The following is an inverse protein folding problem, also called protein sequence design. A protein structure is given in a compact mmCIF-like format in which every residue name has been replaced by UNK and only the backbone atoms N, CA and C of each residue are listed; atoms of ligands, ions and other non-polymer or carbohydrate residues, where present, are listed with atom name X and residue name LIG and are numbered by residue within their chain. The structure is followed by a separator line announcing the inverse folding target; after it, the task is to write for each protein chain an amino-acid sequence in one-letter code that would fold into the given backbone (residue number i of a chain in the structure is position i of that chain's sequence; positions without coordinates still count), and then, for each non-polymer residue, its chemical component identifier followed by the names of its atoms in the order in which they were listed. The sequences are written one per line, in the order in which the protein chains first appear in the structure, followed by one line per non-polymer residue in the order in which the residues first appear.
data_IF_536810711495
#
_entry.id   IF_536810711495
#
_cell.length_a   1.000
_cell.length_b   1.000
_cell.length_c   1.000
_cell.angle_alpha   90.00
_cell.angle_beta   90.00
_cell.angle_gamma   90.00
#
_symmetry.space_group_name_H-M   'P 1'
#
loop_
_entity.id
_entity.type
_entity.pdbx_description
1 polymer ?
#
# COMPACT_ATOMS: atom_id res chain seq x y z
N UNK A 1 -19.86 28.20 7.51
CA UNK A 1 -19.09 27.85 8.33
C UNK A 1 -17.65 27.48 7.39
N UNK A 2 -16.84 28.40 7.16
CA UNK A 2 -15.72 28.92 5.96
C UNK A 2 -14.57 27.59 6.52
N UNK A 3 -14.83 26.41 5.33
CA UNK A 3 -13.63 25.44 5.28
C UNK A 3 -12.38 26.11 5.37
N UNK A 4 -11.43 25.95 6.38
CA UNK A 4 -9.83 26.19 5.96
C UNK A 4 -9.26 25.57 5.56
N UNK A 5 -8.58 25.82 4.62
CA UNK A 5 -7.81 25.42 3.85
C UNK A 5 -6.72 24.12 4.33
N UNK A 6 -5.74 23.73 2.86
CA UNK A 6 -4.19 23.44 3.73
C UNK A 6 -3.74 24.36 4.69
N UNK A 7 -2.92 23.60 5.49
CA UNK A 7 -1.74 24.21 6.47
C UNK A 7 -0.81 25.56 5.54
N UNK A 8 -1.12 26.77 5.34
CA UNK A 8 -0.45 27.97 4.91
C UNK A 8 0.62 27.90 5.49
N UNK A 9 1.30 27.51 6.73
CA UNK A 9 3.02 27.58 7.42
C UNK A 9 3.65 27.58 5.84
N UNK A 10 3.90 27.15 5.19
CA UNK A 10 4.71 27.13 3.75
C UNK A 10 4.32 27.64 2.98
N UNK A 11 3.53 28.39 2.72
CA UNK A 11 3.08 28.95 1.90
C UNK A 11 4.23 30.02 1.27
N UNK A 12 4.90 31.11 1.85
CA UNK A 12 5.99 31.55 1.76
C UNK A 12 7.53 30.74 0.62
N UNK A 13 7.39 29.27 1.00
CA UNK A 13 8.01 28.65 0.47
C UNK A 13 7.75 27.81 -0.55
N UNK A 14 6.50 28.10 -0.84
CA UNK A 14 5.69 27.63 -1.78
C UNK A 14 5.78 28.75 -3.54
N UNK A 15 5.62 29.91 -2.90
CA UNK A 15 5.38 31.07 -3.29
C UNK A 15 7.22 31.42 -4.01
N UNK A 16 8.40 30.97 -3.31
CA UNK A 16 9.56 30.96 -3.70
C UNK A 16 9.90 30.55 -4.73
N UNK A 17 9.47 28.92 -4.77
CA UNK A 17 9.53 28.35 -5.98
C UNK A 17 8.97 27.68 -6.83
N UNK A 18 7.84 28.48 -6.92
CA UNK A 18 6.72 28.37 -7.61
C UNK A 18 5.82 26.83 -7.85
N UNK A 19 5.97 26.20 -6.37
CA UNK A 19 4.80 24.71 -6.40
C UNK A 19 3.98 24.75 -5.56
N UNK A 20 2.89 24.07 -6.14
CA UNK A 20 1.84 24.52 -5.42
C UNK A 20 1.81 23.82 -3.96
N UNK A 21 1.20 24.59 -2.92
CA UNK A 21 1.12 24.92 -1.14
C UNK A 21 1.29 23.07 -0.88
N UNK A 22 0.36 22.28 -1.76
CA UNK A 22 -0.30 21.15 -0.84
C UNK A 22 0.78 20.05 -1.52
N UNK A 23 1.37 20.39 -2.61
CA UNK A 23 2.43 19.16 -2.92
C UNK A 23 3.68 19.85 -1.86
N UNK A 24 4.30 20.78 -1.62
CA UNK A 24 5.03 21.22 -0.69
C UNK A 24 4.47 20.58 0.99
N UNK A 25 3.27 20.52 1.19
CA UNK A 25 3.07 20.42 2.50
C UNK A 25 3.19 18.53 2.37
N UNK A 26 2.53 17.95 1.53
CA UNK A 26 2.54 16.50 1.60
C UNK A 26 4.12 16.04 1.32
N UNK A 27 5.24 16.86 1.09
CA UNK A 27 6.80 16.19 0.53
C UNK A 27 7.10 16.70 2.12
N UNK A 28 6.78 17.30 2.98
CA UNK A 28 7.05 18.10 3.93
C UNK A 28 6.52 17.04 4.99
N UNK A 29 5.41 16.46 5.06
CA UNK A 29 4.80 15.59 5.87
C UNK A 29 5.43 14.39 5.40
N UNK A 30 5.81 13.77 4.68
CA UNK A 30 6.65 12.65 4.28
C UNK A 30 8.51 12.62 5.07
N UNK A 31 8.51 13.61 4.92
CA UNK A 31 10.38 14.43 5.33
C UNK A 31 9.64 14.11 7.00
N UNK A 32 8.70 14.47 7.59
CA UNK A 32 8.19 14.72 9.19
C UNK A 32 8.25 13.26 9.89
N UNK A 33 7.36 12.64 8.82
CA UNK A 33 6.62 10.68 8.80
C UNK A 33 8.94 10.38 8.96
N UNK A 34 9.43 10.26 8.17
CA UNK A 34 10.65 9.54 7.68
C UNK A 34 11.64 9.89 9.60
N UNK A 35 11.55 11.25 10.32
CA UNK A 35 12.27 11.22 11.23
C UNK A 35 11.37 10.81 11.92
N UNK A 36 10.47 11.21 12.23
CA UNK A 36 9.23 10.28 13.14
C UNK A 36 9.30 8.84 13.17
N UNK A 37 9.29 8.09 12.35
CA UNK A 37 9.57 6.55 12.40
C UNK A 37 10.81 6.35 12.99
N UNK A 38 12.36 6.78 12.48
CA UNK A 38 13.37 6.47 13.51
C UNK A 38 13.58 7.00 14.81
N UNK A 39 12.43 8.19 15.16
CA UNK A 39 12.45 8.24 16.73
C UNK A 39 10.82 7.38 17.30
N UNK A 40 9.94 6.43 16.75
CA UNK A 40 9.23 5.63 16.78
C UNK A 40 9.79 4.20 17.20
N UNK A 41 10.94 4.06 15.95
CA UNK A 41 11.41 2.49 16.40
C UNK A 41 12.26 2.53 17.35
N UNK A 42 13.18 3.72 17.89
CA UNK A 42 13.68 4.09 18.83
C UNK A 42 13.45 4.11 20.45
N UNK A 43 12.65 5.30 20.39
CA UNK A 43 12.13 5.43 21.63
C UNK A 43 10.57 4.70 22.24
N UNK A 44 9.53 3.94 20.77
CA UNK A 44 8.64 3.56 20.78
C UNK A 44 8.56 2.24 20.95
N UNK A 45 10.17 1.18 20.69
CA UNK A 45 9.87 0.37 20.64
C UNK A 45 9.26 -0.76 21.23
N UNK A 46 8.83 -1.62 20.87
CA UNK A 46 7.48 -2.77 21.72
C UNK A 46 8.28 -3.58 22.55
N UNK A 47 9.53 -3.27 23.38
CA UNK A 47 9.82 -4.43 23.75
C UNK A 47 10.50 -2.89 25.18
N UNK A 48 9.75 -1.82 24.82
CA UNK A 48 10.05 -0.62 26.17
C UNK A 48 8.68 -0.01 26.13
N UNK A 49 8.04 0.08 25.61
CA UNK A 49 6.24 0.79 26.00
C UNK A 49 5.14 -0.04 25.22
N UNK A 50 3.96 0.13 26.10
CA UNK A 50 3.29 -0.79 26.08
C UNK A 50 2.10 -0.47 24.27
N UNK A 51 1.51 -1.71 23.91
CA UNK A 51 0.99 -1.64 22.62
C UNK A 51 -0.05 -0.31 22.65
N UNK A 52 -0.81 0.24 23.39
CA UNK A 52 -1.20 1.41 23.82
C UNK A 52 -1.14 2.35 23.19
N UNK A 53 0.27 2.80 23.96
CA UNK A 53 0.98 4.03 23.76
C UNK A 53 1.64 3.70 22.34
N UNK A 54 2.29 2.89 21.82
CA UNK A 54 2.51 2.60 19.96
C UNK A 54 1.76 3.17 19.31
N UNK A 55 0.20 2.50 19.92
CA UNK A 55 -1.10 2.90 19.16
C UNK A 55 -1.59 4.47 18.60
N UNK A 56 -1.53 4.79 20.01
CA UNK A 56 -1.88 6.03 20.65
C UNK A 56 -0.67 7.05 19.51
N UNK A 57 -0.03 6.97 19.87
CA UNK A 57 1.24 8.21 19.23
C UNK A 57 1.27 7.40 17.81
N UNK A 58 1.14 6.45 16.57
CA UNK A 58 1.29 6.12 15.86
C UNK A 58 -0.42 6.64 15.67
N UNK A 59 -1.27 7.01 15.97
CA UNK A 59 -2.60 7.40 15.35
C UNK A 59 -2.88 8.83 15.14
N UNK A 60 -1.90 9.60 16.67
CA UNK A 60 -1.89 10.77 17.11
C UNK A 60 -1.13 12.02 15.84
N UNK A 61 0.11 11.27 15.74
CA UNK A 61 0.91 11.42 14.90
C UNK A 61 0.63 11.63 13.76
N UNK A 62 -0.42 10.53 12.75
CA UNK A 62 -0.79 10.69 11.37
C UNK A 62 -2.01 11.41 11.51
N UNK A 63 -3.20 11.31 12.32
CA UNK A 63 -4.02 12.85 12.55
C UNK A 63 -3.20 14.02 11.96
N UNK A 64 -2.22 14.30 13.06
CA UNK A 64 -1.55 15.31 12.51
C UNK A 64 -0.64 15.83 11.22
N UNK A 65 -0.46 14.87 10.72
CA UNK A 65 0.18 15.11 9.42
C UNK A 65 -1.08 15.24 8.27
N UNK A 66 -2.20 14.36 8.71
CA UNK A 66 -3.07 14.55 7.75
C UNK A 66 -4.13 15.71 7.70
N UNK A 67 -4.44 16.44 9.06
CA UNK A 67 -4.60 17.74 8.82
C UNK A 67 -3.72 19.14 8.57
N UNK A 68 -2.34 18.72 8.64
CA UNK A 68 -1.70 19.84 8.21
C UNK A 68 -1.88 19.67 6.65
N UNK A 69 -1.72 18.27 6.01
CA UNK A 69 -1.40 18.25 4.88
C UNK A 69 -2.77 18.98 4.73
N UNK A 70 -3.89 18.92 4.80
CA UNK A 70 -5.84 18.91 3.68
C UNK A 70 -6.47 19.71 4.66
N UNK A 71 -5.87 20.25 6.02
CA UNK A 71 -6.75 21.19 6.94
C UNK A 71 -8.30 20.77 6.88
N UNK A 72 -8.79 21.40 7.39
CA UNK A 72 -10.55 20.76 7.40
C UNK A 72 -10.92 19.75 6.44
N UNK A 73 -10.83 19.48 5.34
CA UNK A 73 -10.87 18.46 4.26
C UNK A 73 -10.90 17.24 4.94
N UNK A 74 -9.81 17.24 5.64
CA UNK A 74 -9.68 15.86 6.58
C UNK A 74 -10.69 14.90 7.30
N UNK A 75 -11.89 15.92 7.41
CA UNK A 75 -13.02 15.60 8.56
C UNK A 75 -13.38 14.58 7.41
N UNK A 76 -13.53 14.40 5.78
CA UNK A 76 -14.48 13.28 5.00
C UNK A 76 -13.35 11.87 5.41
N UNK A 77 -12.29 12.11 6.13
CA UNK A 77 -11.46 10.71 6.17
C UNK A 77 -11.98 10.00 7.81
N UNK A 78 -12.01 10.87 8.61
CA UNK A 78 -12.95 10.31 10.13
C UNK A 78 -14.41 10.04 9.82
N UNK A 79 -15.14 11.03 9.25
CA UNK A 79 -16.80 10.54 9.10
C UNK A 79 -16.74 8.81 7.85
N UNK A 80 -15.60 9.07 7.23
CA UNK A 80 -15.63 7.85 6.21
C UNK A 80 -15.16 6.84 7.11
N UNK A 81 -14.13 6.96 8.06
CA UNK A 81 -13.24 5.63 9.06
C UNK A 81 -14.09 5.08 9.93
N UNK A 82 -14.96 6.11 10.59
CA UNK A 82 -16.35 6.23 11.62
C UNK A 82 -17.41 5.71 11.28
N UNK A 83 -18.19 5.79 10.19
CA UNK A 83 -19.15 5.31 9.22
C UNK A 83 -19.08 3.53 8.90
N UNK A 84 -17.54 3.57 8.52
CA UNK A 84 -16.93 2.21 8.25
C UNK A 84 -17.20 1.24 9.34
N UNK A 85 -16.45 1.80 10.76
CA UNK A 85 -16.52 0.99 12.29
C UNK A 85 -17.50 0.73 12.98
N UNK A 86 -18.94 1.63 12.74
CA UNK A 86 -19.85 1.67 13.07
C UNK A 86 -20.61 0.22 12.68
N UNK A 87 -20.32 0.23 11.32
CA UNK A 87 -20.96 -0.74 10.52
C UNK A 87 -20.06 -2.32 10.97
N UNK A 88 -18.75 -1.89 10.68
CA UNK A 88 -18.04 -3.29 11.41
C UNK A 88 -18.58 -3.60 12.62
N UNK A 89 -19.16 -3.24 14.09
CA UNK A 89 -19.51 -3.03 15.28
C UNK A 89 -21.10 -3.71 15.18
N UNK A 90 -21.74 -3.47 13.98
CA UNK A 90 -23.40 -3.53 14.32
C UNK A 90 -24.06 -4.14 12.96
N UNK A 91 -23.46 -4.65 12.37
CA UNK A 91 -23.48 -5.77 11.02
C UNK A 91 -23.14 -6.69 11.97
N UNK A 92 -24.35 -7.59 11.16
CA UNK A 92 -24.29 -9.37 11.13
C UNK A 92 -22.86 -9.91 10.34
N UNK A 93 -22.33 -10.73 11.16
CA UNK A 93 -20.93 -11.03 10.30
C UNK A 93 -20.70 -11.61 8.89
N UNK A 94 -21.83 -12.26 8.91
CA UNK A 94 -22.55 -12.37 7.59
C UNK A 94 -21.81 -11.47 6.13
N UNK A 95 -22.91 -10.44 6.68
CA UNK A 95 -23.08 -9.73 5.28
C UNK A 95 -22.33 -8.07 5.95
N UNK A 96 -21.36 -8.16 6.62
CA UNK A 96 -20.43 -7.50 7.40
C UNK A 96 -19.55 -6.52 6.15
N UNK A 97 -18.66 -7.58 5.67
CA UNK A 97 -17.83 -7.22 4.28
C UNK A 97 -18.56 -6.63 3.03
N UNK A 98 -19.40 -7.09 2.57
CA UNK A 98 -20.90 -6.44 1.76
C UNK A 98 -20.97 -4.96 2.15
N UNK A 99 -21.67 -4.67 3.15
CA UNK A 99 -21.70 -3.52 4.10
C UNK A 99 -20.53 -2.24 3.93
N UNK A 100 -19.79 -2.83 5.12
CA UNK A 100 -18.41 -1.66 5.24
C UNK A 100 -18.08 -1.26 3.06
N UNK A 101 -18.23 -2.62 2.40
CA UNK A 101 -17.65 -2.38 1.16
C UNK A 101 -18.49 -0.99 0.41
N UNK A 102 -19.86 -1.09 0.46
CA UNK A 102 -20.64 -0.50 -0.42
C UNK A 102 -20.63 1.18 0.68
N UNK A 103 -20.35 1.41 1.79
CA UNK A 103 -20.55 2.21 2.80
C UNK A 103 -19.29 3.01 2.18
N UNK A 104 -18.18 2.49 2.12
CA UNK A 104 -16.85 2.44 1.83
C UNK A 104 -16.72 3.15 0.15
N UNK A 105 -17.14 2.68 -0.64
CA UNK A 105 -16.74 2.80 -1.86
C UNK A 105 -18.16 3.88 -1.96
N UNK A 106 -19.37 4.08 -1.76
CA UNK A 106 -20.36 5.22 -2.05
C UNK A 106 -20.04 6.40 -1.51
N UNK A 107 -19.37 6.36 -0.19
CA UNK A 107 -18.66 7.94 0.37
C UNK A 107 -17.53 8.13 -0.23
N UNK A 108 -16.54 6.95 -1.24
CA UNK A 108 -15.29 7.74 -2.28
C UNK A 108 -15.80 8.38 -2.77
N UNK A 109 -16.89 7.74 -3.91
CA UNK A 109 -17.81 8.15 -4.79
C UNK A 109 -18.20 9.28 -4.85
N UNK A 110 -18.67 9.74 -3.81
CA UNK A 110 -19.63 11.36 -3.54
C UNK A 110 -18.22 12.02 -3.52
N UNK A 111 -16.90 11.75 -2.67
CA UNK A 111 -15.74 12.58 -3.13
C UNK A 111 -15.38 13.13 -4.45
N UNK A 112 -15.23 11.76 -4.83
CA UNK A 112 -15.21 12.08 -6.45
C UNK A 112 -15.92 12.64 -7.73
N UNK A 113 -17.30 12.62 -7.20
CA UNK A 113 -18.20 12.79 -7.85
C UNK A 113 -18.32 14.65 -7.49
N UNK A 114 -18.29 14.80 -6.52
CA UNK A 114 -18.17 16.41 -5.82
C UNK A 114 -16.60 17.10 -6.87
N UNK A 115 -15.85 16.30 -6.76
CA UNK A 115 -14.46 16.77 -7.89
C UNK A 115 -14.45 17.06 -8.61
N UNK A 116 -15.73 16.02 -9.68
CA UNK A 116 -15.79 16.56 -11.17
C UNK A 116 -16.77 17.64 -11.28
N UNK A 117 -17.63 17.55 -10.44
CA UNK A 117 -18.84 18.79 -10.06
C UNK A 117 -17.78 20.21 -10.04
N UNK A 118 -16.80 20.42 -8.72
CA UNK A 118 -16.61 21.59 -8.40
C UNK A 118 -15.21 21.88 -8.66
N UNK A 119 -14.19 20.80 -9.62
CA UNK A 119 -12.73 21.22 -9.87
C UNK A 119 -12.40 21.64 -10.79
N UNK A 120 -12.03 23.00 -10.43
CA UNK A 120 -10.99 23.68 -11.48
C UNK A 120 -9.44 22.48 -10.85
N UNK A 121 -9.54 21.30 -12.28
CA UNK A 121 -8.38 20.42 -12.05
C UNK A 121 -6.87 20.89 -11.91
N UNK A 122 -6.59 22.04 -12.75
CA UNK A 122 -5.38 22.84 -13.01
C UNK A 122 -5.49 22.98 -11.86
N UNK A 123 -6.08 24.05 -10.83
CA UNK A 123 -6.05 24.43 -9.80
C UNK A 123 -5.53 23.66 -8.64
N UNK A 124 -6.10 22.58 -8.52
CA UNK A 124 -6.34 21.50 -7.57
C UNK A 124 -5.28 20.15 -7.85
N UNK A 125 -4.20 20.12 -7.84
CA UNK A 125 -4.15 18.49 -8.42
C UNK A 125 -4.22 17.34 -7.75
N UNK A 126 -3.93 17.42 -6.15
CA UNK A 126 -4.48 16.76 -5.03
C UNK A 126 -5.35 17.55 -4.01
N UNK A 127 -6.07 16.15 -3.93
CA UNK A 127 -7.54 16.40 -2.92
C UNK A 127 -7.31 15.33 -2.07
N UNK A 128 -8.61 15.71 -0.97
CA UNK A 128 -8.70 14.81 0.00
C UNK A 128 -9.00 13.22 -0.58
N UNK A 129 -9.79 12.98 -1.65
CA UNK A 129 -9.52 11.75 -2.55
C UNK A 129 -8.38 10.95 -2.35
N UNK A 130 -7.13 11.12 -2.12
CA UNK A 130 -6.29 10.06 -2.29
C UNK A 130 -6.20 9.74 -0.64
N UNK A 131 -6.35 10.28 0.70
CA UNK A 131 -6.48 9.70 1.67
C UNK A 131 -7.50 8.43 2.11
N UNK A 132 -9.16 8.84 1.33
CA UNK A 132 -9.97 8.32 1.27
C UNK A 132 -10.15 6.93 0.32
N UNK A 133 -8.91 6.91 -0.70
CA UNK A 133 -8.83 5.71 -1.31
C UNK A 133 -7.88 4.84 -0.73
N UNK A 134 -7.12 5.30 0.10
CA UNK A 134 -6.49 4.31 1.13
C UNK A 134 -7.49 3.91 1.99
N UNK A 135 -7.82 5.10 2.77
CA UNK A 135 -9.16 4.73 4.17
C UNK A 135 -10.05 3.25 3.69
N UNK A 136 -10.29 3.91 2.18
CA UNK A 136 -11.11 2.53 1.61
C UNK A 136 -10.86 1.14 1.39
N UNK A 137 -9.43 1.22 0.98
CA UNK A 137 -8.36 -0.20 1.30
C UNK A 137 -8.42 -0.94 2.91
N UNK A 138 -8.32 -0.01 3.78
CA UNK A 138 -7.78 -0.24 5.26
C UNK A 138 -9.09 -1.05 5.68
N UNK A 139 -10.37 -0.22 5.45
CA UNK A 139 -11.07 -0.58 6.29
C UNK A 139 -12.36 -1.58 5.43
N UNK A 140 -11.92 -1.98 4.74
CA UNK A 140 -12.84 -3.06 3.79
C UNK A 140 -11.54 -4.27 3.89
N UNK A 141 -10.61 -4.40 3.92
CA UNK A 141 -9.26 -5.40 4.37
C UNK A 141 -9.71 -5.65 5.71
N UNK A 142 -9.96 -5.02 6.72
CA UNK A 142 -10.55 -5.64 7.90
C UNK A 142 -12.12 -6.06 7.67
N UNK A 143 -13.00 -5.30 7.33
CA UNK A 143 -14.21 -6.25 6.86
C UNK A 143 -14.15 -7.36 6.41
N UNK A 144 -13.21 -7.66 5.25
CA UNK A 144 -13.46 -8.79 4.56
C UNK A 144 -12.40 -10.28 5.57
N UNK A 145 -12.09 -9.84 6.48
CA UNK A 145 -10.78 -10.50 7.51
C UNK A 145 -11.83 -10.96 8.51
N UNK A 146 -12.90 -10.13 8.67
CA UNK A 146 -13.32 -10.65 10.07
C UNK A 146 -14.53 -11.66 9.40
N UNK A 147 -15.59 -11.24 8.19
CA UNK A 147 -16.57 -12.01 7.25
C UNK A 147 -15.77 -12.95 7.52
N UNK A 148 -14.31 -13.72 6.76
CA UNK A 148 -13.84 -15.01 6.65
C UNK A 148 -13.80 -15.68 7.86
N UNK A 149 -12.86 -15.05 8.95
CA UNK A 149 -12.61 -15.46 10.27
C UNK A 149 -13.90 -16.14 11.47
N UNK A 150 -15.41 -15.26 10.75
CA UNK A 150 -16.65 -15.87 11.66
C UNK A 150 -17.35 -16.94 10.85
N UNK A 151 -17.20 -16.54 9.30
CA UNK A 151 -18.41 -16.91 8.47
C UNK A 151 -17.61 -18.19 7.51
N UNK A 152 -16.08 -18.45 7.16
CA UNK A 152 -15.72 -19.14 6.12
C UNK A 152 -15.05 -20.10 7.29
N UNK A 153 -15.18 -21.47 6.76
CA UNK A 153 -14.43 -22.69 7.12
C UNK A 153 -12.84 -21.97 7.06
N UNK A 154 -11.73 -22.77 7.77
CA UNK A 154 -10.56 -22.21 7.37
C UNK A 154 -10.19 -23.12 6.90
N UNK A 155 -10.36 -24.21 6.29
CA UNK A 155 -10.10 -25.37 5.09
C UNK A 155 -10.52 -24.90 3.42
N UNK A 156 -11.53 -23.75 3.34
CA UNK A 156 -11.97 -23.37 2.33
C UNK A 156 -10.87 -22.03 2.11
N UNK A 157 -10.03 -21.79 2.70
CA UNK A 157 -9.45 -20.12 2.98
C UNK A 157 -8.12 -20.98 1.84
N UNK A 158 -7.67 -19.97 1.03
CA UNK A 158 -5.65 -19.79 0.52
C UNK A 158 -5.94 -18.97 1.61
N UNK A 159 -4.32 -19.69 1.84
CA UNK A 159 -3.15 -19.20 2.69
C UNK A 159 -3.49 -17.76 3.06
N UNK A 160 -3.26 -16.90 1.81
CA UNK A 160 -3.24 -15.43 2.19
C UNK A 160 -4.59 -14.81 2.81
N UNK A 161 -5.67 -15.51 3.06
CA UNK A 161 -6.76 -15.17 3.42
C UNK A 161 -7.03 -15.75 5.05
N UNK A 162 -6.09 -16.97 5.24
CA UNK A 162 -6.18 -17.66 6.20
C UNK A 162 -5.55 -16.59 7.26
N UNK A 163 -4.11 -16.16 6.56
CA UNK A 163 -3.29 -15.35 7.48
C UNK A 163 -4.03 -13.65 7.66
N UNK A 164 -5.06 -13.37 7.02
CA UNK A 164 -5.75 -12.10 7.09
C UNK A 164 -7.40 -12.25 8.07
N UNK A 165 -7.93 -13.79 8.21
CA UNK A 165 -8.87 -13.50 9.08
C UNK A 165 -8.92 -13.23 10.15
N UNK A 166 -10.09 -13.09 11.06
CA UNK A 166 -10.28 -11.76 11.66
C UNK A 166 -11.28 -12.52 12.63
N UNK A 167 -10.97 -13.27 13.78
CA UNK A 167 -11.69 -14.05 14.50
C UNK A 167 -12.48 -13.01 16.07
N UNK A 168 -11.59 -11.85 16.13
CA UNK A 168 -12.60 -10.58 16.88
C UNK A 168 -12.16 -9.45 15.97
N UNK A 169 -13.24 -8.38 16.46
CA UNK A 169 -13.59 -7.46 16.19
C UNK A 169 -12.47 -6.58 16.60
N UNK A 170 -11.88 -6.11 15.78
CA UNK A 170 -10.83 -4.63 16.50
C UNK A 170 -11.46 -3.67 17.74
N UNK A 171 -10.64 -3.34 18.69
CA UNK A 171 -11.03 -2.18 19.13
C UNK A 171 -11.40 -0.79 18.65
N UNK A 172 -11.84 0.04 19.52
CA UNK A 172 -11.52 1.58 18.79
C UNK A 172 -10.15 1.95 18.89
N UNK A 173 -9.64 1.59 19.54
CA UNK A 173 -7.97 2.21 19.27
C UNK A 173 -7.40 1.18 17.80
N UNK A 174 -7.29 0.02 18.31
CA UNK A 174 -6.54 -0.89 16.73
C UNK A 174 -7.21 -0.64 15.84
N UNK A 175 -8.17 0.05 15.61
CA UNK A 175 -9.43 0.07 14.40
C UNK A 175 -8.38 1.42 13.51
N UNK A 176 -8.73 2.49 14.64
CA UNK A 176 -8.36 4.21 14.63
C UNK A 176 -6.94 4.25 14.16
N UNK A 177 -5.85 3.19 15.22
CA UNK A 177 -5.07 2.94 14.97
C UNK A 177 -4.38 3.10 13.53
N UNK A 178 -4.59 1.69 13.56
CA UNK A 178 -4.63 0.87 11.81
C UNK A 178 -4.90 1.92 11.31
N UNK A 179 -6.16 3.00 10.94
CA UNK A 179 -6.26 3.85 9.84
C UNK A 179 -5.74 4.86 9.82
N UNK A 180 -5.15 5.44 11.16
CA UNK A 180 -4.61 6.66 11.04
C UNK A 180 -3.03 6.76 11.29
N UNK A 181 -2.24 5.25 11.47
CA UNK A 181 -0.89 5.19 11.56
C UNK A 181 -0.25 6.24 10.42
N UNK A 182 0.36 7.11 11.09
CA UNK A 182 1.66 7.94 10.06
C UNK A 182 2.21 7.65 8.90
N UNK A 183 2.84 6.37 9.08
CA UNK A 183 3.91 5.83 8.35
C UNK A 183 2.91 5.70 6.81
N UNK A 184 1.53 5.58 6.69
CA UNK A 184 1.01 5.52 5.15
C UNK A 184 -0.48 6.73 5.33
N UNK A 185 -0.40 7.22 6.02
CA UNK A 185 -1.81 8.19 6.22
C UNK A 185 -1.86 8.72 5.10
N UNK A 186 -0.80 9.49 4.75
CA UNK A 186 -1.01 10.58 3.98
C UNK A 186 -0.24 10.07 2.39
N UNK A 187 0.03 9.44 1.95
CA UNK A 187 0.43 8.57 0.92
C UNK A 187 0.42 7.31 0.33
N UNK A 188 0.21 6.94 1.57
CA UNK A 188 0.87 5.35 1.39
C UNK A 188 2.16 4.90 1.67
N UNK A 189 2.48 3.46 1.56
CA UNK A 189 1.46 2.54 0.85
C UNK A 189 0.93 2.01 2.20
N UNK A 190 -0.47 1.24 2.12
CA UNK A 190 -0.99 0.67 2.95
C UNK A 190 -0.49 -0.54 3.24
N UNK A 191 -0.64 -0.95 4.48
CA UNK A 191 -0.78 -2.78 4.92
C UNK A 191 -1.74 -3.31 5.26
N UNK A 192 -1.54 -4.83 5.53
CA UNK A 192 -2.83 -5.47 5.70
C UNK A 192 -2.94 -5.24 7.34
N UNK A 193 -3.82 -5.44 7.78
CA UNK A 193 -4.29 -5.34 9.18
C UNK A 193 -3.32 -5.89 10.19
N UNK A 194 -3.56 -7.09 10.19
CA UNK A 194 -2.89 -8.02 10.67
C UNK A 194 -1.25 -7.57 10.62
N UNK A 195 -0.43 -7.80 9.54
CA UNK A 195 0.71 -6.97 9.74
C UNK A 195 1.26 -6.00 10.40
N UNK A 196 0.40 -5.23 10.01
CA UNK A 196 0.33 -4.00 11.67
C UNK A 196 -0.16 -4.01 13.19
N UNK A 197 -0.58 -5.09 13.07
CA UNK A 197 -0.99 -5.58 15.04
C UNK A 197 -0.01 -6.41 15.12
N UNK A 198 0.38 -6.64 14.18
CA UNK A 198 1.68 -7.64 14.52
C UNK A 198 3.24 -6.92 14.55
N UNK A 199 2.91 -5.86 13.73
CA UNK A 199 4.19 -4.86 14.08
C UNK A 199 4.30 -3.88 14.90
N UNK A 200 3.18 -3.36 15.84
CA UNK A 200 2.40 -2.62 16.71
C UNK A 200 2.81 -3.66 18.49
N UNK A 201 2.51 -4.76 18.00
CA UNK A 201 2.71 -5.63 19.51
C UNK A 201 4.26 -6.03 19.12
N UNK A 202 4.78 -6.03 18.32
CA UNK A 202 6.27 -6.74 17.92
C UNK A 202 6.26 -8.32 18.08
N UNK A 203 5.14 -9.07 17.39
CA UNK A 203 5.42 -10.06 16.93
C UNK A 203 6.29 -10.31 15.62
N UNK A 204 6.30 -9.65 14.72
CA UNK A 204 6.98 -9.63 13.80
C UNK A 204 8.27 -9.64 13.74
N UNK A 205 8.83 -9.34 15.26
CA UNK A 205 10.18 -9.76 15.73
C UNK A 205 10.77 -11.59 16.10
N UNK A 206 9.35 -11.79 16.59
CA UNK A 206 9.99 -12.80 17.11
C UNK A 206 9.60 -14.27 16.36
N UNK A 207 11.14 -14.65 15.68
CA UNK A 207 10.98 -15.82 14.74
C UNK A 207 10.71 -16.88 15.74
N UNK A 208 10.70 -18.02 15.10
CA UNK A 208 10.63 -19.51 15.64
C UNK A 208 11.89 -19.88 15.12
N UNK A 209 12.93 -20.84 16.12
CA UNK A 209 14.01 -21.24 16.56
C UNK A 209 14.24 -22.12 15.34
N UNK A 210 14.59 -22.63 14.22
CA UNK A 210 14.71 -23.73 13.51
C UNK A 210 15.28 -24.76 14.23
N UNK A 211 14.90 -26.01 14.66
CA UNK A 211 15.87 -26.82 15.44
C UNK A 211 16.56 -27.49 14.58
N UNK A 212 16.78 -27.78 13.29
CA UNK A 212 17.73 -27.72 12.51
C UNK A 212 19.31 -27.37 12.43
N UNK A 213 19.36 -25.83 12.71
CA UNK A 213 20.00 -25.11 12.40
C UNK A 213 21.41 -25.40 14.16
N UNK A 214 21.18 -26.02 15.28
CA UNK A 214 21.31 -25.73 16.31
C UNK A 214 21.83 -27.47 16.54
N UNK A 215 20.90 -28.50 15.81
CA UNK A 215 21.36 -29.95 15.81
C UNK A 215 22.89 -29.96 15.39
N UNK A 216 23.77 -29.59 14.77
CA UNK A 216 24.84 -29.63 14.52
C UNK A 216 25.67 -28.94 15.22
N UNK A 217 25.27 -28.11 15.94
CA UNK A 217 25.87 -27.51 17.02
C UNK A 217 26.58 -27.77 18.19
N UNK A 218 25.06 -28.77 18.58
CA UNK A 218 25.13 -29.45 19.94
C UNK A 218 25.83 -31.49 19.99
N UNK A 219 26.02 -31.38 18.58
CA UNK A 219 26.54 -32.88 17.87
C UNK A 219 27.96 -33.17 18.58
N UNK A 220 28.78 -31.93 19.10
CA UNK A 220 29.94 -31.81 19.99
C UNK A 220 30.56 -31.82 20.98
N UNK A 221 28.85 -31.75 22.03
CA UNK A 221 28.92 -31.99 24.03
C UNK A 221 28.21 -32.43 24.61
N UNK A 222 28.13 -33.99 23.92
CA UNK A 222 27.47 -34.45 24.56
C UNK A 222 28.21 -36.08 25.69
N UNK A 223 28.74 -35.81 26.81
CA UNK A 223 28.67 -36.37 28.12
C UNK A 223 28.02 -35.66 29.04
N UNK A 224 27.18 -37.25 29.76
CA UNK A 224 26.57 -36.99 31.10
C UNK A 224 24.88 -36.31 31.13
N UNK A 225 23.84 -37.21 30.91
CA UNK A 225 23.24 -37.80 32.26
C UNK A 225 22.66 -36.29 32.62
N UNK A 226 21.27 -36.66 32.58
CA UNK A 226 20.04 -36.63 34.02
C UNK A 226 19.42 -35.06 33.75
N UNK A 227 18.81 -34.57 32.46
CA UNK A 227 18.20 -32.82 32.77
C UNK A 227 17.05 -33.02 31.92
N UNK A 228 16.34 -33.84 31.11
CA UNK A 228 15.63 -33.69 29.85
C UNK A 228 14.35 -33.21 30.21
N UNK A 229 13.91 -32.94 31.95
CA UNK A 229 12.28 -32.74 30.95
C UNK A 229 11.85 -31.10 31.59
N UNK A 230 12.78 -30.66 32.29
CA UNK A 230 12.64 -29.20 32.13
C UNK A 230 13.16 -28.19 30.99
N UNK A 231 14.20 -28.29 30.65
CA UNK A 231 14.95 -27.98 29.27
C UNK A 231 14.55 -28.26 28.03
N UNK A 232 13.61 -29.07 27.61
CA UNK A 232 12.45 -29.23 26.95
C UNK A 232 11.25 -27.78 26.30
N UNK A 233 10.79 -27.81 27.50
CA UNK A 233 9.77 -26.52 28.38
C UNK A 233 10.32 -25.32 28.08
N UNK A 234 11.97 -24.91 27.77
CA UNK A 234 12.28 -23.92 27.90
C UNK A 234 13.34 -23.88 27.02
N UNK A 235 13.50 -24.26 25.21
CA UNK A 235 13.35 -23.73 24.10
C UNK A 235 13.17 -22.02 23.87
N UNK A 236 13.96 -21.40 24.47
CA UNK A 236 13.82 -19.86 24.66
C UNK A 236 13.69 -19.40 23.41
N UNK A 237 12.84 -18.67 23.21
CA UNK A 237 12.40 -17.95 21.77
C UNK A 237 14.00 -16.82 22.22
N UNK A 238 15.21 -17.03 20.90
CA UNK A 238 16.27 -16.65 21.12
C UNK A 238 15.72 -14.93 21.00
N UNK A 239 15.44 -14.19 21.17
CA UNK A 239 15.23 -13.01 21.25
C UNK A 239 16.70 -12.43 20.11
N UNK A 240 16.08 -12.49 19.06
CA UNK A 240 17.09 -11.61 18.00
C UNK A 240 16.73 -10.56 17.77
N UNK A 241 17.59 -9.10 17.85
CA UNK A 241 17.17 -7.52 17.53
C UNK A 241 16.67 -7.53 16.49
N UNK A 242 15.93 -6.92 16.46
CA UNK A 242 15.67 -6.44 14.85
C UNK A 242 16.37 -6.05 14.17
N UNK A 243 16.60 -6.66 13.05
CA UNK A 243 17.55 -6.18 12.05
C UNK A 243 17.80 -4.73 11.82
N UNK A 244 18.70 -4.36 11.68
CA UNK A 244 19.18 -2.52 11.25
C UNK A 244 18.54 -2.35 9.67
N UNK A 245 17.56 -1.42 9.71
CA UNK A 245 17.28 -0.52 8.91
C UNK A 245 17.75 0.28 8.10
N UNK A 246 18.05 0.56 8.84
CA UNK A 246 19.26 1.37 7.71
C UNK A 246 19.90 1.11 6.36
N UNK A 247 20.53 0.21 5.86
CA UNK A 247 20.85 -0.11 4.89
C UNK A 247 20.02 0.10 4.27
N UNK A 248 18.20 -0.95 4.09
CA UNK A 248 17.15 -0.50 2.73
C UNK A 248 16.68 0.87 3.18
N UNK A 249 16.86 1.30 4.19
CA UNK A 249 16.14 2.72 4.11
C UNK A 249 17.00 3.78 3.35
N UNK A 250 19.00 3.71 3.43
CA UNK A 250 19.32 4.28 2.71
C UNK A 250 19.51 3.97 1.16
N UNK A 251 18.79 2.39 0.83
CA UNK A 251 18.94 2.54 -0.70
C UNK A 251 18.23 3.01 -1.47
N UNK A 252 16.74 2.81 -0.83
CA UNK A 252 15.26 3.71 -1.19
C UNK A 252 15.53 4.94 -1.09
N UNK A 253 16.30 5.73 -0.04
CA UNK A 253 16.51 7.30 -0.25
C UNK A 253 17.52 7.79 -1.31
N UNK A 254 18.51 7.07 -1.48
CA UNK A 254 19.26 6.77 -3.18
C UNK A 254 18.54 6.78 -4.27
N UNK A 255 17.33 6.09 -4.09
CA UNK A 255 16.89 5.65 -4.97
C UNK A 255 15.61 7.08 -5.23
N UNK A 256 15.03 7.11 -4.31
CA UNK A 256 14.25 8.55 -4.52
C UNK A 256 15.28 10.27 -4.62
N UNK A 257 16.22 10.29 -4.64
CA UNK A 257 17.09 11.29 -5.23
C UNK A 257 17.33 11.09 -6.80
N UNK A 258 17.38 10.14 -6.74
CA UNK A 258 17.82 9.65 -8.41
C UNK A 258 16.39 9.98 -9.01
N UNK A 259 14.97 9.84 -8.62
CA UNK A 259 13.98 9.99 -8.99
C UNK A 259 13.01 11.62 -9.10
N UNK A 260 14.37 12.08 -7.69
CA UNK A 260 14.23 13.81 -8.22
C UNK A 260 14.63 14.36 -8.92
N UNK A 261 16.05 14.25 -9.55
CA UNK A 261 16.72 14.62 -10.33
C UNK A 261 16.15 14.21 -11.42
N UNK A 262 15.96 13.01 -11.89
CA UNK A 262 14.56 12.99 -12.99
C UNK A 262 13.74 13.61 -13.16
N UNK A 263 12.61 13.85 -12.00
CA UNK A 263 11.54 14.60 -12.18
C UNK A 263 11.86 16.13 -12.49
N UNK A 264 12.91 16.70 -11.88
CA UNK A 264 13.73 18.15 -11.99
C UNK A 264 13.62 18.29 -13.08
N UNK A 265 14.74 17.64 -13.26
CA UNK A 265 16.08 17.72 -14.75
C UNK A 265 15.17 17.02 -16.11
N UNK A 266 14.47 16.18 -15.96
CA UNK A 266 14.26 15.64 -17.25
C UNK A 266 12.60 15.69 -17.42
N UNK A 267 11.69 15.42 -16.55
CA UNK A 267 10.36 15.28 -16.65
C UNK A 267 9.81 16.74 -17.33
N UNK A 268 10.17 17.98 -17.20
CA UNK A 268 9.70 18.96 -17.05
C UNK A 268 10.21 19.21 -19.24
N UNK A 269 11.21 19.19 -19.48
CA UNK A 269 11.42 18.42 -20.94
C UNK A 269 10.65 17.65 -21.87
N UNK A 270 9.78 16.84 -21.01
CA UNK A 270 8.85 15.83 -22.04
C UNK A 270 7.25 16.29 -21.38
N UNK A 271 6.50 17.08 -21.71
CA UNK A 271 5.23 17.27 -21.16
C UNK A 271 4.21 16.23 -21.93
N UNK A 272 3.39 15.44 -20.88
CA UNK A 272 2.66 14.65 -21.84
C UNK A 272 1.57 15.16 -22.39
N UNK A 273 1.08 16.46 -21.84
CA UNK A 273 0.37 17.32 -23.04
C UNK A 273 0.54 17.56 -24.71
N UNK A 274 2.02 17.11 -24.86
CA UNK A 274 1.84 17.31 -26.13
C UNK A 274 1.67 16.52 -27.02
N UNK A 275 1.56 15.16 -26.62
CA UNK A 275 0.69 14.10 -27.10
C UNK A 275 -0.65 14.32 -27.27
N UNK A 276 -0.92 15.42 -26.80
CA UNK A 276 -2.66 15.64 -27.65
C UNK A 276 -2.42 16.77 -28.45
N UNK A 277 -1.16 17.68 -28.89
CA UNK A 277 -1.35 19.06 -29.34
C UNK A 277 -1.40 18.72 -30.88
N UNK A 278 -2.44 19.18 -31.52
CA UNK A 278 -2.69 19.33 -32.82
C UNK A 278 -1.80 19.62 -33.96
N UNK A 279 -0.80 20.19 -33.12
CA UNK A 279 0.92 20.98 -34.06
C UNK A 279 1.82 19.70 -34.25
N UNK A 280 1.71 19.00 -32.90
CA UNK A 280 2.81 18.10 -32.65
C UNK A 280 2.23 16.75 -33.53
N UNK A 281 1.22 16.70 -33.71
CA UNK A 281 0.68 15.07 -34.07
C UNK A 281 0.70 15.98 -35.65
N UNK A 282 0.59 17.09 -35.95
CA UNK A 282 0.84 16.91 -37.69
C UNK A 282 1.84 17.04 -38.05
N UNK A 283 2.95 17.60 -37.22
CA UNK A 283 4.55 17.62 -37.85
C UNK A 283 5.42 16.45 -37.26
N UNK A 284 5.15 15.59 -36.58
CA UNK A 284 5.96 14.81 -36.46
C UNK A 284 5.20 12.87 -37.11
N UNK A 285 6.12 12.37 -37.14
CA UNK A 285 5.62 11.04 -37.75
C UNK A 285 5.26 10.09 -36.81
N UNK A 286 4.78 8.79 -36.94
CA UNK A 286 4.32 7.99 -35.58
C UNK A 286 4.89 7.78 -35.07
N UNK A 287 6.16 6.84 -35.68
CA UNK A 287 7.22 6.50 -34.77
C UNK A 287 7.59 7.17 -33.95
N UNK A 288 7.74 8.86 -34.13
CA UNK A 288 8.64 9.95 -33.34
C UNK A 288 7.25 10.14 -32.20
N UNK A 289 6.21 10.05 -32.61
CA UNK A 289 4.98 10.00 -31.54
C UNK A 289 5.10 9.07 -30.73
N UNK A 290 5.42 7.76 -31.12
CA UNK A 290 5.35 6.56 -30.26
C UNK A 290 6.30 6.77 -29.26
N UNK A 291 8.05 7.44 -29.51
CA UNK A 291 8.70 7.40 -28.78
C UNK A 291 8.64 8.39 -27.55
N UNK A 292 7.84 9.40 -28.01
CA UNK A 292 7.90 10.77 -27.54
C UNK A 292 6.61 10.07 -26.32
N UNK A 293 5.65 9.57 -27.21
CA UNK A 293 4.81 8.74 -26.25
C UNK A 293 5.32 8.11 -24.64
N UNK A 294 6.24 7.47 -24.88
CA UNK A 294 6.54 6.35 -24.26
C UNK A 294 7.59 7.41 -22.91
N UNK A 295 8.43 8.34 -23.23
CA UNK A 295 9.68 9.24 -22.57
C UNK A 295 8.26 9.89 -21.66
N UNK A 296 7.38 10.82 -22.63
CA UNK A 296 6.56 11.66 -21.58
C UNK A 296 5.87 11.34 -20.61
N UNK A 297 4.91 9.77 -20.93
CA UNK A 297 4.18 8.60 -19.73
C UNK A 297 5.31 8.79 -18.54
N UNK A 298 6.88 8.45 -18.86
CA UNK A 298 7.40 8.10 -17.88
C UNK A 298 7.37 9.00 -16.93
N UNK A 299 8.16 10.32 -18.02
CA UNK A 299 8.37 11.46 -16.86
C UNK A 299 6.95 12.07 -16.13
N UNK A 300 5.61 11.48 -16.53
CA UNK A 300 5.07 11.69 -15.44
C UNK A 300 4.26 10.61 -14.62
N UNK A 301 4.62 9.42 -14.28
CA UNK A 301 4.81 8.18 -13.35
C UNK A 301 5.76 8.64 -12.30
N UNK A 302 6.95 9.70 -12.68
CA UNK A 302 8.11 9.76 -11.95
C UNK A 302 7.64 10.60 -10.22
N UNK A 303 6.74 11.30 -10.50
CA UNK A 303 6.45 11.69 -9.21
C UNK A 303 5.50 10.83 -8.02
N UNK A 304 5.07 9.18 -8.84
CA UNK A 304 4.87 8.28 -7.74
C UNK A 304 5.75 7.45 -7.50
N UNK A 305 6.88 7.28 -8.30
CA UNK A 305 8.11 6.40 -8.05
C UNK A 305 8.73 7.50 -6.73
N UNK A 306 8.48 8.52 -6.63
CA UNK A 306 9.04 9.40 -4.75
C UNK A 306 8.59 9.24 -3.83
N UNK A 307 7.13 9.40 -4.42
CA UNK A 307 6.22 9.57 -3.28
C UNK A 307 5.88 8.03 -2.40
N UNK A 308 6.14 7.40 -3.69
CA UNK A 308 6.01 5.49 -3.01
C UNK A 308 6.96 5.17 -2.46
N UNK A 309 8.31 5.25 -3.13
CA UNK A 309 9.77 4.91 -2.55
C UNK A 309 10.32 5.17 -0.91
N UNK A 310 9.65 6.59 -1.52
CA UNK A 310 9.57 7.55 0.30
C UNK A 310 8.73 6.92 1.03
N UNK A 311 7.36 6.52 1.02
CA UNK A 311 6.73 6.04 1.70
C UNK A 311 7.20 4.52 1.80
N UNK A 312 7.85 3.77 1.46
CA UNK A 312 8.44 2.33 1.71
C UNK A 312 9.46 2.45 3.15
N UNK A 313 10.47 3.73 2.55
CA UNK A 313 11.54 4.24 3.29
C UNK A 313 10.92 4.31 4.59
N UNK A 314 9.71 5.11 4.80
CA UNK A 314 9.02 5.37 6.08
C UNK A 314 8.91 4.26 7.04
N UNK A 315 8.07 3.03 6.13
CA UNK A 315 7.77 1.64 6.56
C UNK A 315 9.25 0.94 7.41
N UNK A 316 10.04 1.21 6.69
CA UNK A 316 11.40 0.39 6.69
C UNK A 316 11.57 1.35 8.24
N UNK A 317 11.94 2.28 8.28
CA UNK A 317 12.27 2.96 9.33
C UNK A 317 12.56 2.56 10.64
N UNK A 318 10.50 2.53 10.57
CA UNK A 318 9.86 2.34 11.54
C UNK A 318 9.85 1.14 11.82
N UNK A 319 10.37 -0.05 10.92
CA UNK A 319 10.30 -1.59 11.28
C UNK A 319 9.29 -1.86 10.85
N UNK A 320 8.38 -1.10 10.35
CA UNK A 320 6.95 -2.08 9.73
C UNK A 320 7.51 -2.70 8.66
N UNK A 321 8.46 -2.23 7.41
CA UNK A 321 8.42 -3.42 6.10
C UNK A 321 9.83 -4.10 6.49
N UNK A 322 9.87 -4.93 7.33
CA UNK A 322 10.50 -6.29 7.87
C UNK A 322 9.42 -7.48 7.52
N UNK A 323 10.02 -8.05 6.29
CA UNK A 323 9.36 -9.51 5.82
C UNK A 323 9.98 -10.80 6.48
N UNK A 324 10.68 -11.09 7.58
CA UNK A 324 11.56 -11.91 8.22
C UNK A 324 13.13 -12.17 7.15
N UNK A 325 13.13 -13.51 7.05
CA UNK A 325 14.79 -13.95 6.49
C UNK A 325 14.63 -14.11 4.75
N UNK A 326 15.25 -14.02 4.50
CA UNK A 326 15.44 -15.00 3.06
C UNK A 326 16.36 -16.32 3.61
N UNK A 327 16.40 -17.97 2.61
CA UNK A 327 16.96 -18.94 3.47
C UNK A 327 18.34 -18.75 3.64
N UNK A 328 18.64 -17.81 2.52
CA UNK A 328 20.18 -17.51 3.11
C UNK A 328 20.60 -16.80 4.09
N UNK A 329 19.33 -16.43 5.31
CA UNK A 329 19.94 -15.68 6.29
C UNK A 329 20.02 -13.88 6.25
N UNK A 330 19.14 -13.47 4.71
CA UNK A 330 19.80 -11.82 4.80
C UNK A 330 18.15 -11.47 5.13
N UNK A 331 18.22 -10.37 6.06
CA UNK A 331 16.48 -9.61 6.69
C UNK A 331 16.31 -9.20 5.06
N UNK A 332 14.85 -9.34 4.92
CA UNK A 332 13.86 -9.03 4.06
C UNK A 332 13.06 -7.94 4.59
N UNK A 333 12.71 -6.89 3.55
CA UNK A 333 12.16 -5.29 3.95
C UNK A 333 11.12 -5.15 2.75
N UNK A 334 10.48 -6.05 2.51
CA UNK A 334 9.97 -6.11 1.61
C UNK A 334 8.48 -6.30 1.46
N UNK A 335 7.53 -5.91 2.72
CA UNK A 335 7.06 -6.10 3.12
C UNK A 335 5.42 -5.31 3.05
N UNK A 336 5.95 -4.08 3.23
CA UNK A 336 5.17 -2.52 2.62
C UNK A 336 6.03 -2.15 1.28
N UNK A 337 6.50 -3.13 0.62
CA UNK A 337 6.97 -2.55 -0.88
C UNK A 337 5.57 -1.98 -2.12
N UNK A 338 5.58 -0.80 -2.11
CA UNK A 338 4.64 -0.47 -2.96
C UNK A 338 4.78 -0.10 -4.45
N UNK A 339 5.89 -0.35 -4.95
CA UNK A 339 6.73 0.42 -6.45
C UNK A 339 8.25 -0.73 -6.37
N UNK A 340 8.47 -0.62 -7.53
CA UNK A 340 9.71 -1.66 -8.32
C UNK A 340 9.90 -0.89 -9.42
N UNK A 341 10.32 0.72 -9.29
CA UNK A 341 10.66 1.23 -10.72
C UNK A 341 11.11 0.82 -11.61
N UNK A 342 12.55 0.51 -11.51
CA UNK A 342 13.27 -0.15 -12.09
C UNK A 342 12.94 -1.66 -12.93
N UNK A 343 12.30 -2.85 -12.32
CA UNK A 343 11.53 -3.73 -12.75
C UNK A 343 10.28 -2.93 -13.71
N UNK A 344 9.71 -1.77 -13.46
CA UNK A 344 8.04 -1.61 -13.62
C UNK A 344 8.78 -1.25 -15.50
N UNK A 345 9.55 -0.18 -15.29
CA UNK A 345 10.51 0.54 -16.94
C UNK A 345 11.18 -0.97 -17.40
N UNK A 346 11.51 -1.89 -17.57
CA UNK A 346 12.09 -3.09 -17.30
C UNK A 346 11.06 -4.11 -18.32
N UNK A 347 9.93 -4.11 -17.85
CA UNK A 347 8.71 -4.98 -17.98
C UNK A 347 8.58 -4.81 -19.11
N UNK A 348 8.65 -6.35 -19.77
CA UNK A 348 8.43 -7.30 -20.96
C UNK A 348 6.51 -7.70 -21.30
N UNK A 349 5.98 -7.54 -20.32
CA UNK A 349 4.45 -7.52 -20.27
C UNK A 349 3.58 -6.55 -19.57
N UNK A 350 2.49 -6.61 -19.88
CA UNK A 350 1.21 -5.96 -19.24
C UNK A 350 1.23 -6.46 -17.69
N UNK A 351 1.37 -7.81 -17.41
CA UNK A 351 1.36 -8.25 -16.50
C UNK A 351 2.35 -8.02 -15.38
N UNK A 352 3.80 -8.04 -16.05
CA UNK A 352 4.92 -7.79 -15.23
C UNK A 352 4.61 -6.14 -14.73
N UNK A 353 4.37 -5.46 -15.84
CA UNK A 353 3.91 -3.72 -15.52
C UNK A 353 3.46 -3.79 -14.11
N UNK A 354 1.86 -4.28 -14.17
CA UNK A 354 0.82 -3.85 -13.25
C UNK A 354 1.32 -4.74 -11.58
N UNK A 355 2.16 -5.70 -11.73
CA UNK A 355 2.85 -6.34 -10.45
C UNK A 355 4.14 -5.64 -9.86
N UNK A 356 4.46 -4.70 -10.40
CA UNK A 356 5.65 -3.68 -10.13
C UNK A 356 4.80 -2.42 -9.95
N UNK A 357 3.70 -1.78 -10.34
CA UNK A 357 2.93 -0.70 -9.80
C UNK A 357 2.28 -0.63 -8.99
N UNK A 358 1.75 -0.02 -7.73
CA UNK A 358 0.82 0.19 -6.57
C UNK A 358 0.54 -1.21 -6.42
N UNK A 359 2.03 -2.24 -6.14
CA UNK A 359 1.44 -3.30 -5.29
C UNK A 359 0.47 -3.30 -4.02
N UNK A 360 0.63 -2.99 -3.06
CA UNK A 360 -0.29 -2.94 -1.83
C UNK A 360 -1.92 -2.90 -2.11
N UNK A 361 -2.13 -2.42 -3.58
CA UNK A 361 -3.32 -1.97 -4.04
C UNK A 361 -3.81 -3.02 -5.13
N UNK A 362 -2.82 -3.51 -5.34
CA UNK A 362 -2.66 -5.14 -6.32
C UNK A 362 -3.26 -5.59 -5.56
N UNK A 363 -2.42 -6.19 -4.54
CA UNK A 363 -2.53 -7.24 -3.08
C UNK A 363 -4.22 -6.62 -2.75
N UNK A 364 -4.66 -5.55 -2.19
CA UNK A 364 -5.79 -5.29 -1.64
C UNK A 364 -6.80 -5.75 -3.06
N UNK A 365 -6.91 -5.47 -4.39
CA UNK A 365 -8.04 -6.22 -5.37
C UNK A 365 -7.55 -8.09 -5.54
N UNK A 366 -6.82 -8.59 -5.28
CA UNK A 366 -6.80 -9.42 -5.22
C UNK A 366 -7.42 -10.23 -4.00
N UNK A 367 -7.26 -9.38 -3.03
CA UNK A 367 -7.84 -10.16 -1.83
C UNK A 367 -9.26 -9.98 -1.68
N UNK A 368 -9.72 -8.77 -1.70
CA UNK A 368 -11.18 -8.28 -1.87
C UNK A 368 -12.19 -9.07 -3.34
N UNK A 369 -11.88 -8.65 -4.33
CA UNK A 369 -11.87 -8.98 -5.43
C UNK A 369 -11.71 -10.23 -6.63
N UNK A 370 -10.58 -10.49 -6.80
CA UNK A 370 -10.09 -11.39 -7.72
C UNK A 370 -10.17 -12.63 -7.27
N UNK A 371 -9.92 -12.60 -6.23
CA UNK A 371 -10.36 -14.46 -5.47
C UNK A 371 -11.22 -14.83 -4.86
N UNK A 372 -12.50 -13.98 -4.92
CA UNK A 372 -13.58 -13.63 -4.11
C UNK A 372 -14.59 -14.62 -5.62
N UNK A 373 -14.32 -13.73 -6.66
CA UNK A 373 -15.60 -14.04 -8.11
C UNK A 373 -15.17 -15.26 -8.75
N UNK A 374 -16.08 -15.58 -8.97
CA UNK A 374 -15.92 -17.18 -9.61
C UNK A 374 -15.88 -16.81 -11.19
N UNK A 375 -16.27 -16.10 -11.86
CA UNK A 375 -16.26 -15.56 -13.00
C UNK A 375 -15.69 -14.22 -13.52
N UNK A 376 -14.69 -14.45 -15.04
CA UNK A 376 -14.53 -13.00 -14.94
C UNK A 376 -14.03 -12.03 -14.37
N UNK A 377 -12.86 -12.40 -13.58
CA UNK A 377 -12.26 -12.28 -12.11
C UNK A 377 -11.77 -10.79 -12.61
N UNK A 378 -10.92 -10.85 -14.22
CA UNK A 378 -9.88 -9.29 -14.13
C UNK A 378 -10.94 -8.64 -14.40
N UNK A 379 -12.26 -8.81 -15.37
CA UNK A 379 -13.26 -7.39 -15.51
C UNK A 379 -13.25 -7.16 -14.63
N UNK A 380 -13.91 -7.49 -13.44
CA UNK A 380 -14.34 -6.97 -11.95
C UNK A 380 -13.56 -6.31 -11.47
N UNK A 381 -12.32 -7.25 -11.27
CA UNK A 381 -11.02 -6.15 -10.60
C UNK A 381 -10.81 -4.86 -11.57
N UNK A 382 -10.62 -4.97 -12.72
CA UNK A 382 -10.54 -3.57 -13.33
C UNK A 382 -11.75 -2.47 -13.41
N UNK A 383 -12.89 -3.27 -13.03
CA UNK A 383 -14.32 -2.00 -13.06
C UNK A 383 -13.93 -2.10 -11.84
N UNK A 384 -14.00 -2.71 -10.78
CA UNK A 384 -13.72 -2.12 -9.13
C UNK A 384 -12.46 -1.38 -8.92
N UNK A 385 -11.23 -0.95 -10.07
CA UNK A 385 -10.27 -0.24 -10.10
C UNK A 385 -10.57 1.21 -10.84
N UNK A 386 -11.32 0.84 -11.47
CA UNK A 386 -12.07 2.07 -12.54
C UNK A 386 -12.93 3.36 -11.30
N UNK A 387 -13.79 2.35 -10.93
CA UNK A 387 -14.59 3.37 -9.46
C UNK A 387 -14.02 3.49 -8.40
N UNK A 388 -12.76 2.72 -8.02
CA UNK A 388 -11.58 3.12 -6.74
C UNK A 388 -10.69 4.40 -7.20
N UNK A 389 -10.45 5.27 -8.47
CA UNK A 389 -9.78 5.66 -8.84
C UNK A 389 -10.70 7.32 -9.22
N UNK A 390 -11.70 7.12 -9.64
CA UNK A 390 -13.14 8.16 -9.56
C UNK A 390 -14.26 8.00 -11.20
N UNK A 391 -14.47 9.55 -11.05
CA UNK A 391 -15.53 9.47 -12.20
C UNK A 391 -15.17 9.58 -13.50
N UNK A 392 -14.12 9.97 -13.49
CA UNK A 392 -13.00 10.58 -14.75
C UNK A 392 -13.41 9.39 -15.92
N UNK A 393 -13.62 9.75 -16.97
CA UNK A 393 -13.96 8.93 -18.50
C UNK A 393 -12.55 8.20 -18.30
N UNK A 394 -11.32 8.60 -18.61
CA UNK A 394 -10.41 8.41 -18.90
C UNK A 394 -10.04 6.85 -17.86
N UNK A 395 -10.26 7.02 -16.63
CA UNK A 395 -10.41 5.94 -15.68
C UNK A 395 -10.85 4.41 -16.43
N UNK A 396 -12.06 4.83 -16.57
CA UNK A 396 -12.91 3.77 -17.51
C UNK A 396 -12.02 3.00 -18.48
N UNK A 397 -11.72 3.69 -19.58
CA UNK A 397 -10.73 3.53 -20.70
C UNK A 397 -9.95 2.92 -20.33
N UNK A 398 -8.81 3.70 -19.00
CA UNK A 398 -7.71 3.21 -18.98
C UNK A 398 -7.48 2.02 -18.30
N UNK A 399 -8.72 1.41 -17.49
CA UNK A 399 -8.78 -0.10 -16.51
C UNK A 399 -9.47 -0.85 -17.02
N UNK A 400 -10.24 -0.90 -18.30
CA UNK A 400 -11.11 -1.53 -19.22
C UNK A 400 -9.97 -2.12 -20.34
N UNK A 401 -9.55 -1.67 -20.92
CA UNK A 401 -8.29 -1.58 -21.98
C UNK A 401 -7.08 -2.37 -21.13
N UNK A 402 -6.97 -2.45 -20.10
CA UNK A 402 -6.02 -2.55 -19.22
C UNK A 402 -6.55 -4.28 -18.96
N UNK A 403 -8.18 -4.36 -18.46
CA UNK A 403 -9.02 -5.82 -18.47
C UNK A 403 -8.37 -6.87 -19.64
N UNK A 404 -8.74 -5.68 -21.06
CA UNK A 404 -8.50 -6.74 -22.00
C UNK A 404 -7.09 -6.94 -22.66
N UNK A 405 -5.89 -5.92 -22.64
CA UNK A 405 -4.87 -6.19 -22.83
C UNK A 405 -4.20 -7.50 -21.67
N UNK A 406 -4.75 -7.58 -19.96
CA UNK A 406 -4.31 -8.69 -19.52
C UNK A 406 -4.66 -10.31 -19.98
N UNK A 407 -6.15 -10.33 -20.70
CA UNK A 407 -6.77 -11.14 -20.71
C UNK A 407 -6.31 -12.02 -22.25
N UNK A 408 -6.29 -10.64 -22.88
CA UNK A 408 -5.20 -11.28 -24.26
C UNK A 408 -3.79 -11.65 -24.42
N UNK A 409 -3.13 -11.43 -23.54
CA UNK A 409 -1.93 -11.60 -23.09
C UNK A 409 -1.99 -13.28 -22.57
N UNK A 410 -2.66 -13.01 -21.43
CA UNK A 410 -3.32 -14.80 -20.68
C UNK A 410 -3.09 -16.06 -22.00
N UNK A 411 -4.19 -15.19 -23.15
CA UNK A 411 -4.55 -16.56 -24.17
C UNK A 411 -3.22 -16.70 -25.19
N UNK A 412 -2.98 -15.45 -25.44
CA UNK A 412 -1.33 -15.69 -26.15
C UNK A 412 -0.64 -16.64 -25.16
N UNK A 413 -0.41 -16.65 -23.88
CA UNK A 413 0.69 -17.24 -23.76
C UNK A 413 0.25 -19.29 -23.62
N UNK A 414 -0.92 -19.01 -23.46
CA UNK A 414 -1.50 -20.38 -22.86
C UNK A 414 -1.17 -21.30 -24.46
N UNK A 415 -1.30 -20.47 -25.96
CA UNK A 415 -1.26 -20.90 -27.33
C UNK A 415 0.44 -20.95 -27.18
N UNK A 416 1.33 -20.61 -27.12
CA UNK A 416 2.35 -20.49 -26.91
C UNK A 416 3.28 -21.47 -25.80
N UNK A 417 2.65 -22.07 -25.10
CA UNK A 417 2.76 -23.16 -23.86
C UNK A 417 1.97 -24.52 -24.84
N UNK A 418 1.33 -24.49 -25.75
CA UNK A 418 0.66 -25.33 -26.41
C UNK A 418 -0.66 -25.99 -25.65
N UNK A 419 -0.84 -25.39 -24.69
CA UNK A 419 -2.18 -25.67 -23.46
C UNK A 419 -3.45 -25.13 -24.89
N UNK A 420 -4.53 -26.30 -24.33
CA UNK A 420 -5.70 -25.34 -24.87
C UNK A 420 -6.62 -24.93 -23.89
N UNK A 421 -7.25 -23.54 -24.74
CA UNK A 421 -7.66 -22.33 -24.11
C UNK A 421 -8.69 -23.19 -23.33
N UNK A 422 -9.21 -24.28 -22.94
CA UNK A 422 -10.58 -24.74 -22.47
C UNK A 422 -9.76 -25.14 -20.63
N UNK A 423 -8.84 -25.43 -20.82
CA UNK A 423 -7.85 -26.07 -19.41
C UNK A 423 -8.06 -25.03 -18.48
N UNK A 424 -7.94 -24.02 -18.95
CA UNK A 424 -7.14 -22.71 -17.52
C UNK A 424 -8.20 -22.44 -16.16
N UNK A 425 -9.36 -23.02 -16.28
CA UNK A 425 -10.38 -22.49 -15.22
C UNK A 425 -9.90 -23.59 -13.77
N UNK A 426 -8.97 -24.68 -14.03
CA UNK A 426 -8.85 -25.46 -13.13
C UNK A 426 -7.79 -25.70 -12.76
N UNK A 427 -6.93 -24.55 -13.15
CA UNK A 427 -5.07 -25.32 -12.76
C UNK A 427 -4.15 -23.56 -11.77
N UNK A 428 -5.04 -22.92 -11.69
CA UNK A 428 -5.00 -21.80 -10.68
C UNK A 428 -6.13 -21.40 -9.88
N UNK A 429 -6.16 -22.06 -8.99
CA UNK A 429 -7.00 -21.81 -7.14
C UNK A 429 -5.85 -21.42 -6.40
#
# INVERSE_FOLDING_TARGET
MAWRGPSRLLEGVSDSIGVPLMQINVISAEILALIFAFAYRRYLCPMKVSVFTRQLSAASLGMCLLYFVYGSECIHVFIHAGLCYTALLLAPTSIIHILTFLIAMSYLMCIHLRRVLTADLEKYPLDVSGPLMLTTLKVTIVAFGLHDGFHRKPETLIENHKRHSLRRKPSTLEYFSYIFYFQSVVAGPPSFYCDYQDFVKGENIHLPVNPQSDMEINSNDRKDGDINTELEKNSKKIHRLPPSPIKPVCLKLCETLFWICVHVFIAPRFPALLNSDPVFIASHGVVYRMGYAVISMTCCKVKYYLIWTMGDAINNASGLGFNGFTPSGKPKWDLITNIKPFELERSTSAKMFIDNWNVQTVLWFRYICYTRIPFQRTLFTFILSALWHGCFPGYYFTFLSGAFMIQAARMAASISEGEHPNKFEVLIA
#
